data_IF_124953042938
#
_entry.id   IF_124953042938
#
_cell.length_a   1.000
_cell.length_b   1.000
_cell.length_c   1.000
_cell.angle_alpha   90.00
_cell.angle_beta   90.00
_cell.angle_gamma   90.00
#
_symmetry.space_group_name_H-M   'P 1'
#
loop_
_entity.id
_entity.type
_entity.pdbx_description
1 polymer ?
#
# COMPACT_ATOMS: atom_id res chain seq x y z
N UNK A 1 13.05 -9.18 -20.96
CA UNK A 1 12.21 -10.01 -20.16
C UNK A 1 11.23 -9.06 -19.97
N UNK A 2 9.20 -8.98 -20.38
CA UNK A 2 8.90 -8.21 -20.23
C UNK A 2 8.57 -7.77 -18.94
N UNK A 3 8.48 -6.36 -18.55
CA UNK A 3 8.11 -5.63 -16.99
C UNK A 3 6.97 -6.25 -16.86
N UNK A 4 6.37 -6.55 -15.58
CA UNK A 4 4.78 -6.54 -15.07
C UNK A 4 4.26 -4.92 -14.89
N UNK A 5 3.28 -4.84 -15.67
CA UNK A 5 2.84 -3.58 -15.43
C UNK A 5 1.68 -3.57 -14.21
N UNK A 6 2.18 -2.68 -13.53
CA UNK A 6 1.19 -2.36 -12.02
C UNK A 6 1.23 -0.85 -12.24
N UNK A 7 -0.38 -0.69 -12.00
CA UNK A 7 -0.68 0.92 -10.46
C UNK A 7 -0.45 0.12 -9.37
N UNK A 8 0.05 1.42 -8.46
CA UNK A 8 -0.04 1.43 -7.36
C UNK A 8 -0.76 2.65 -6.60
N UNK A 9 -1.87 2.48 -5.86
CA UNK A 9 -2.90 3.17 -4.84
C UNK A 9 -2.35 3.26 -3.63
N UNK A 10 -2.12 4.26 -2.91
CA UNK A 10 -1.07 4.45 -2.06
C UNK A 10 -1.23 5.83 -0.96
N UNK A 11 -1.26 6.15 -0.09
CA UNK A 11 -1.21 7.10 0.82
C UNK A 11 -0.07 7.48 1.63
N UNK A 12 1.16 8.07 1.12
CA UNK A 12 2.72 7.98 1.37
C UNK A 12 2.59 9.04 2.54
N UNK A 13 3.49 8.69 3.34
CA UNK A 13 3.61 9.80 4.36
C UNK A 13 4.88 10.64 4.41
N UNK A 14 5.64 10.26 3.37
CA UNK A 14 7.23 11.35 2.80
C UNK A 14 8.08 11.02 4.35
N UNK A 15 9.32 10.16 3.24
CA UNK A 15 10.34 10.42 4.17
C UNK A 15 11.19 11.41 5.23
N UNK A 16 10.31 12.43 5.00
CA UNK A 16 11.07 13.56 5.37
C UNK A 16 10.55 14.27 6.74
N UNK A 17 9.19 13.69 7.17
CA UNK A 17 8.66 14.32 8.61
C UNK A 17 8.05 12.89 9.49
N UNK A 18 8.68 13.03 10.47
CA UNK A 18 8.88 11.93 11.81
C UNK A 18 7.03 11.46 12.58
N UNK A 19 6.20 12.34 11.34
CA UNK A 19 5.10 11.73 12.23
C UNK A 19 4.08 11.47 11.37
N UNK A 20 4.33 10.31 10.42
CA UNK A 20 3.84 9.63 9.61
C UNK A 20 4.30 8.37 8.90
N UNK A 21 3.85 7.10 8.63
CA UNK A 21 3.83 5.84 8.31
C UNK A 21 5.04 6.35 7.31
N UNK A 22 5.86 5.32 7.13
CA UNK A 22 6.94 5.10 6.19
C UNK A 22 6.42 3.92 5.18
N UNK A 23 5.99 3.15 5.45
CA UNK A 23 5.74 1.82 4.29
C UNK A 23 5.46 1.84 2.99
N UNK A 24 4.41 2.70 2.39
CA UNK A 24 4.19 3.08 1.44
C UNK A 24 5.84 3.46 0.37
N UNK A 25 6.05 4.42 1.30
CA UNK A 25 7.30 4.80 0.49
C UNK A 25 8.34 3.63 0.42
N UNK A 26 8.70 3.48 1.27
CA UNK A 26 9.76 2.05 1.25
C UNK A 26 8.99 1.21 0.36
N UNK A 27 7.51 0.79 0.15
CA UNK A 27 7.11 -0.07 -0.90
C UNK A 27 7.57 0.27 -2.49
N UNK A 28 7.19 1.73 -2.45
CA UNK A 28 7.28 2.06 -3.83
C UNK A 28 8.74 1.92 -4.24
N UNK A 29 9.84 2.94 -3.35
CA UNK A 29 11.00 2.58 -3.60
C UNK A 29 11.86 1.25 -3.96
N UNK A 30 11.11 0.30 -3.41
CA UNK A 30 11.56 -0.91 -3.89
C UNK A 30 10.99 -1.57 -4.92
N UNK A 31 9.50 -1.60 -5.09
CA UNK A 31 9.14 -1.52 -6.82
C UNK A 31 9.66 -0.60 -7.88
N UNK A 32 10.42 0.41 -7.62
CA UNK A 32 11.04 1.64 -8.31
C UNK A 32 12.75 0.76 -8.65
N UNK A 33 13.27 -0.40 -7.53
CA UNK A 33 14.56 -0.54 -7.87
C UNK A 33 14.53 -2.22 -8.53
N UNK A 34 12.85 -2.78 -8.73
CA UNK A 34 12.59 -3.92 -9.45
C UNK A 34 12.50 -4.06 -10.79
N UNK A 35 13.90 -4.52 -11.29
CA UNK A 35 14.19 -4.24 -12.93
C UNK A 35 12.93 -5.22 -13.85
N UNK A 36 12.23 -5.88 -12.78
CA UNK A 36 10.96 -6.70 -13.16
C UNK A 36 9.82 -5.56 -12.81
N UNK A 37 9.57 -5.00 -13.26
CA UNK A 37 8.45 -4.04 -12.49
C UNK A 37 8.43 -2.70 -13.26
N UNK A 38 7.12 -2.19 -13.81
CA UNK A 38 6.85 -1.68 -15.01
C UNK A 38 5.56 -0.65 -13.87
N UNK A 39 5.82 0.25 -13.06
CA UNK A 39 5.28 1.55 -12.35
C UNK A 39 4.07 2.41 -13.68
N UNK A 40 3.03 1.87 -13.96
CA UNK A 40 2.14 2.69 -14.93
C UNK A 40 1.59 4.11 -14.58
N UNK A 41 1.74 4.55 -13.07
CA UNK A 41 1.41 5.82 -12.22
C UNK A 41 0.86 5.46 -10.92
N UNK A 42 1.05 6.42 -10.04
CA UNK A 42 0.74 6.19 -9.01
C UNK A 42 -0.91 7.18 -8.67
N UNK A 43 -1.96 6.40 -7.49
CA UNK A 43 -3.00 6.75 -7.05
C UNK A 43 -2.89 7.13 -5.83
N UNK A 44 -3.11 8.74 -5.60
CA UNK A 44 -3.54 8.64 -4.08
C UNK A 44 -4.48 8.84 -3.53
N UNK A 45 -4.68 8.42 -2.06
CA UNK A 45 -6.01 8.54 -1.02
C UNK A 45 -5.39 9.09 0.00
N UNK A 46 -6.31 9.43 0.48
CA UNK A 46 -6.14 9.71 2.17
C UNK A 46 -6.43 8.74 3.24
N UNK A 47 -5.60 8.82 4.05
CA UNK A 47 -5.10 7.89 5.36
C UNK A 47 -3.96 8.12 6.23
N UNK A 48 -2.60 7.89 6.09
CA UNK A 48 -1.30 8.38 6.73
C UNK A 48 -1.67 9.74 6.76
N UNK A 49 -2.67 10.78 5.79
CA UNK A 49 -2.45 12.19 6.36
C UNK A 49 -3.65 12.27 5.40
N UNK A 50 -3.63 13.67 4.64
CA UNK A 50 -5.02 14.24 3.92
C UNK A 50 -4.24 13.84 2.43
N UNK A 51 -5.55 13.91 1.59
CA UNK A 51 -5.53 13.63 0.14
C UNK A 51 -4.04 14.89 -0.14
N UNK A 52 -3.99 15.89 -0.03
CA UNK A 52 -3.26 17.03 -0.19
C UNK A 52 -2.09 16.84 0.17
N UNK A 53 -1.81 16.12 1.07
CA UNK A 53 -0.33 15.73 1.72
C UNK A 53 0.19 14.75 0.96
N UNK A 54 -0.61 13.50 0.59
CA UNK A 54 -0.41 12.19 0.21
C UNK A 54 0.22 12.64 -1.52
N UNK A 55 -0.76 13.40 -1.67
CA UNK A 55 -0.72 13.25 -2.82
C UNK A 55 1.16 13.98 -3.45
N UNK A 56 1.37 15.58 -2.62
CA UNK A 56 1.88 15.85 -2.60
C UNK A 56 3.40 15.21 -2.24
N UNK A 57 3.66 14.64 -1.43
CA UNK A 57 4.43 13.27 -0.64
C UNK A 57 4.93 12.46 -1.53
N UNK A 58 4.19 11.84 -2.79
CA UNK A 58 4.36 11.02 -3.50
C UNK A 58 5.07 11.82 -4.87
N UNK A 59 4.60 12.85 -5.16
CA UNK A 59 5.46 13.33 -6.04
C UNK A 59 6.76 14.13 -5.94
N UNK A 60 7.01 14.30 -4.43
CA UNK A 60 8.25 14.48 -3.63
C UNK A 60 9.40 13.64 -3.80
N UNK A 61 8.27 12.13 -3.40
CA UNK A 61 8.93 10.77 -3.55
C UNK A 61 9.57 10.39 -4.99
N UNK A 62 8.92 10.29 -6.14
CA UNK A 62 9.06 10.51 -7.84
C UNK A 62 10.25 11.54 -7.87
N UNK A 63 10.03 12.36 -7.57
CA UNK A 63 11.22 13.43 -7.46
C UNK A 63 12.92 13.01 -7.42
N UNK A 64 12.87 12.57 -5.84
CA UNK A 64 13.98 12.16 -5.43
C UNK A 64 14.64 10.80 -6.09
N UNK A 65 13.56 9.89 -6.57
CA UNK A 65 13.45 8.59 -6.85
C UNK A 65 14.32 9.29 -8.21
N UNK A 66 14.32 10.56 -8.93
CA UNK A 66 14.35 10.75 -10.53
C UNK A 66 13.52 10.10 -11.53
N UNK A 67 12.58 9.51 -11.22
CA UNK A 67 11.36 9.24 -11.63
C UNK A 67 9.59 10.01 -11.71
N UNK A 68 9.81 11.43 -12.11
CA UNK A 68 9.09 12.01 -12.38
C UNK A 68 7.90 11.88 -13.30
N UNK A 69 8.74 10.80 -14.63
CA UNK A 69 8.29 9.89 -15.57
C UNK A 69 6.99 9.77 -15.25
N UNK A 70 6.92 9.03 -14.22
CA UNK A 70 5.60 8.19 -13.41
C UNK A 70 4.33 9.83 -13.02
N UNK A 71 3.39 9.26 -13.51
CA UNK A 71 2.12 9.86 -13.71
C UNK A 71 1.94 9.82 -11.82
N UNK A 72 1.12 11.11 -11.18
CA UNK A 72 0.38 10.58 -10.03
C UNK A 72 -0.84 11.51 -10.24
N UNK A 73 -2.00 11.12 -9.78
CA UNK A 73 -3.45 11.62 -9.78
C UNK A 73 -3.73 11.49 -8.12
N UNK A 74 -4.44 12.47 -8.26
CA UNK A 74 -4.97 12.97 -6.88
C UNK A 74 -6.51 12.15 -6.77
N UNK A 75 -6.95 11.57 -5.45
CA UNK A 75 -8.24 10.71 -5.50
C UNK A 75 -8.78 11.49 -4.16
N UNK A 76 -9.73 10.18 -3.50
CA UNK A 76 -10.32 10.49 -2.47
C UNK A 76 -10.00 10.86 -1.52
N UNK A 77 -10.34 12.25 -0.73
CA UNK A 77 -9.93 12.98 0.91
C UNK A 77 -10.87 12.25 1.55
N UNK A 78 -10.32 12.08 2.79
CA UNK A 78 -11.34 11.78 4.22
C UNK A 78 -12.62 12.52 4.01
N UNK A 79 -12.95 13.48 3.95
CA UNK A 79 -14.81 14.64 3.78
C UNK A 79 -15.01 14.15 2.20
N UNK A 80 -14.44 13.76 1.39
CA UNK A 80 -15.11 13.33 -0.12
C UNK A 80 -15.02 12.10 -0.20
N UNK A 81 -15.04 11.06 0.48
CA UNK A 81 -14.74 9.64 0.36
C UNK A 81 -16.45 9.12 -0.34
N UNK A 82 -16.92 9.95 -1.24
CA UNK A 82 -18.10 9.14 -1.50
C UNK A 82 -17.63 8.56 -2.94
N UNK A 83 -17.98 7.07 -3.15
CA UNK A 83 -17.54 6.33 -4.12
C UNK A 83 -18.62 6.84 -5.42
N UNK A 84 -19.28 7.82 -5.44
CA UNK A 84 -20.10 7.83 -6.51
C UNK A 84 -19.56 9.24 -7.25
N UNK A 85 -18.56 9.50 -6.35
CA UNK A 85 -17.77 11.32 -6.94
C UNK A 85 -16.39 10.80 -7.44
N UNK A 86 -16.72 10.20 -8.52
CA UNK A 86 -15.28 10.13 -10.03
C UNK A 86 -14.50 11.05 -8.85
N UNK A 87 -12.98 10.88 -9.41
CA UNK A 87 -11.85 11.68 -9.07
C UNK A 87 -11.26 11.45 -9.97
N UNK A 88 -9.51 12.13 -10.48
CA UNK A 88 -8.61 12.02 -11.40
C UNK A 88 -7.80 10.57 -11.38
N UNK A 89 -7.58 9.97 -9.95
CA UNK A 89 -7.28 9.17 -9.27
C UNK A 89 -7.94 7.89 -9.89
N UNK A 90 -9.39 7.46 -9.44
CA UNK A 90 -9.91 6.80 -9.92
C UNK A 90 -10.20 6.30 -11.64
N UNK A 91 -10.33 7.74 -12.10
CA UNK A 91 -10.61 7.49 -13.59
C UNK A 91 -9.31 7.21 -14.35
N UNK A 92 -8.53 7.83 -13.52
CA UNK A 92 -6.81 6.99 -14.50
C UNK A 92 -6.78 5.30 -14.48
N UNK A 93 -6.78 5.08 -13.24
CA UNK A 93 -7.22 3.95 -12.81
C UNK A 93 -7.83 3.01 -13.82
N UNK A 94 -8.86 3.15 -13.99
CA UNK A 94 -10.12 2.70 -14.84
C UNK A 94 -9.76 2.53 -16.15
N UNK A 95 -9.15 3.90 -16.73
CA UNK A 95 -8.57 3.81 -17.96
C UNK A 95 -7.50 3.41 -18.42
N UNK A 96 -6.31 2.85 -17.36
CA UNK A 96 -5.63 2.47 -17.61
C UNK A 96 -5.55 1.10 -17.63
N UNK A 97 -6.21 0.40 -16.84
CA UNK A 97 -6.10 -0.92 -16.67
C UNK A 97 -7.44 -1.27 -17.87
N UNK A 98 -8.68 -0.76 -18.62
CA UNK A 98 -9.32 -0.56 -19.64
C UNK A 98 -8.40 -0.70 -20.89
N UNK A 99 -7.43 -0.38 -21.20
CA UNK A 99 -6.52 -0.09 -22.23
C UNK A 99 -5.66 -1.25 -22.58
N UNK A 100 -5.95 -1.88 -21.55
CA UNK A 100 -4.85 -3.04 -21.49
C UNK A 100 -5.13 -4.34 -20.50
N UNK A 101 -6.48 -4.99 -21.28
CA UNK A 101 -7.38 -5.60 -20.06
C UNK A 101 -6.42 -7.14 -19.80
N UNK A 102 -6.54 -7.53 -18.46
CA UNK A 102 -5.95 -8.58 -18.59
C UNK A 102 -4.40 -8.57 -17.99
N UNK A 103 -3.49 -7.49 -18.38
CA UNK A 103 -2.40 -7.35 -18.13
C UNK A 103 -1.90 -6.57 -16.72
N UNK A 104 -2.83 -5.50 -16.48
CA UNK A 104 -2.14 -4.36 -15.31
C UNK A 104 -2.70 -5.05 -13.93
N UNK A 105 -1.81 -5.07 -13.36
CA UNK A 105 -1.75 -5.80 -11.47
C UNK A 105 -2.19 -4.28 -11.03
N UNK A 106 -3.31 -4.68 -10.01
CA UNK A 106 -3.33 -2.97 -8.95
C UNK A 106 -2.77 -3.54 -7.73
N UNK A 107 -1.87 -2.71 -7.07
CA UNK A 107 -1.64 -2.78 -5.89
C UNK A 107 -1.85 -1.51 -5.25
N UNK A 108 -3.04 -2.42 -3.94
CA UNK A 108 -3.23 -1.10 -2.82
C UNK A 108 -2.66 -1.38 -1.41
N UNK A 109 -2.01 -0.27 -1.10
CA UNK A 109 -1.33 0.11 -0.34
C UNK A 109 -2.41 1.25 1.00
N UNK A 110 -2.86 1.64 0.59
CA UNK A 110 -3.98 2.65 1.42
C UNK A 110 -5.35 2.51 1.65
N UNK A 111 -6.42 3.19 1.99
CA UNK A 111 -7.66 2.98 1.91
C UNK A 111 -8.54 2.78 0.93
N UNK A 112 -9.12 1.58 0.30
CA UNK A 112 -9.82 1.50 -1.13
C UNK A 112 -10.42 1.85 -1.65
N UNK A 113 -10.94 3.34 -1.31
CA UNK A 113 -11.71 4.62 -1.90
C UNK A 113 -11.87 4.27 -3.57
N UNK A 114 -10.53 5.62 -3.78
CA UNK A 114 -10.42 5.25 -5.55
C UNK A 114 -10.45 4.14 -6.04
N UNK A 115 -9.89 2.85 -5.75
CA UNK A 115 -10.45 1.45 -6.68
C UNK A 115 -12.29 1.44 -6.43
N UNK A 116 -12.42 1.52 -5.09
CA UNK A 116 -14.47 0.95 -5.13
C UNK A 116 -14.55 1.83 -6.30
N UNK A 117 -14.47 3.77 -6.01
CA UNK A 117 -14.85 4.54 -6.93
C UNK A 117 -14.80 3.98 -8.38
N UNK A 118 -13.46 3.71 -8.71
CA UNK A 118 -13.83 3.82 -9.92
C UNK A 118 -14.51 2.13 -10.61
N UNK A 119 -14.51 1.23 -9.72
CA UNK A 119 -15.21 -0.30 -9.79
C UNK A 119 -16.80 0.50 -9.49
N UNK A 120 -17.09 1.78 -9.27
CA UNK A 120 -18.78 1.94 -9.30
C UNK A 120 -18.98 2.57 -10.53
N UNK A 121 -18.33 3.45 -11.02
CA UNK A 121 -18.26 4.16 -12.38
C UNK A 121 -17.62 3.38 -13.77
N UNK A 122 -16.87 2.41 -13.66
CA UNK A 122 -16.73 1.49 -14.27
C UNK A 122 -16.95 -0.13 -13.94
N UNK A 123 -18.31 -0.93 -13.89
CA UNK A 123 -18.17 -2.42 -13.66
C UNK A 123 -17.31 -2.96 -13.96
N UNK A 124 -17.35 -2.73 -15.85
CA UNK A 124 -16.26 -4.19 -16.79
C UNK A 124 -14.72 -4.16 -16.31
N UNK A 125 -14.58 -2.85 -15.23
CA UNK A 125 -12.75 -3.17 -14.18
C UNK A 125 -12.88 -4.08 -13.98
N UNK A 126 -13.72 -4.86 -13.18
CA UNK A 126 -13.31 -6.00 -12.22
C UNK A 126 -12.75 -7.25 -13.20
N UNK A 127 -13.41 -7.09 -14.54
CA UNK A 127 -13.03 -8.77 -15.33
C UNK A 127 -11.59 -8.03 -16.43
N UNK A 128 -11.23 -6.38 -15.87
CA UNK A 128 -10.42 -6.34 -16.82
C UNK A 128 -9.04 -6.19 -15.90
N UNK A 129 -8.60 -6.52 -14.45
CA UNK A 129 -7.67 -6.63 -13.72
C UNK A 129 -7.80 -8.13 -13.54
N UNK A 130 -6.33 -8.40 -13.92
CA UNK A 130 -6.09 -9.70 -13.94
C UNK A 130 -5.79 -10.08 -12.12
N UNK A 131 -5.40 -9.35 -11.65
CA UNK A 131 -4.72 -9.40 -10.35
C UNK A 131 -4.78 -8.43 -9.25
N UNK A 132 -5.20 -8.53 -8.15
CA UNK A 132 -5.11 -7.10 -7.13
C UNK A 132 -4.56 -7.29 -6.13
N UNK A 133 -3.76 -7.25 -5.27
CA UNK A 133 -2.71 -7.17 -3.96
C UNK A 133 -3.41 -6.26 -3.70
N UNK A 134 -3.60 -6.70 -2.37
CA UNK A 134 -3.69 -5.52 -1.15
C UNK A 134 -3.03 -5.37 -0.01
N UNK A 135 -2.71 -4.21 0.32
CA UNK A 135 -2.02 -4.56 2.24
C UNK A 135 -3.71 -4.11 2.71
N UNK A 136 -3.78 -4.85 3.53
CA UNK A 136 -5.32 -4.43 4.41
C UNK A 136 -5.97 -5.51 5.10
N UNK A 137 -6.84 -5.80 5.74
CA UNK A 137 -7.24 -6.73 6.47
C UNK A 137 -7.15 -7.22 7.52
N UNK A 138 -7.70 -7.86 8.51
CA UNK A 138 -7.15 -8.89 9.24
C UNK A 138 -7.90 -10.24 9.64
N UNK A 139 -7.15 -11.59 9.85
CA UNK A 139 -7.96 -12.90 9.98
C UNK A 139 -8.74 -12.69 11.67
N UNK A 140 -8.27 -12.32 12.25
CA UNK A 140 -9.03 -12.24 13.56
C UNK A 140 -10.16 -10.66 14.01
N UNK A 141 -11.02 -10.75 14.81
CA UNK A 141 -12.09 -9.61 14.71
C UNK A 141 -11.24 -8.54 15.18
N UNK A 142 -11.51 -7.33 14.65
CA UNK A 142 -11.18 -6.07 15.25
C UNK A 142 -10.80 -5.11 13.75
N UNK A 143 -10.69 -3.93 14.22
CA UNK A 143 -10.80 -2.85 12.62
C UNK A 143 -8.69 -3.37 12.13
N UNK A 144 -8.94 -2.83 11.07
CA UNK A 144 -7.31 -2.88 10.47
C UNK A 144 -7.60 -1.30 9.51
N UNK A 145 -6.12 -0.50 9.86
CA UNK A 145 -6.43 0.34 9.19
C UNK A 145 -7.20 1.03 8.02
N UNK A 146 -6.71 0.33 6.95
CA UNK A 146 -7.02 0.11 5.35
C UNK A 146 -8.39 0.05 5.29
N UNK A 147 -8.91 -0.76 5.56
CA UNK A 147 -10.31 -1.38 5.81
C UNK A 147 -11.32 -0.18 6.54
N UNK A 148 -10.90 0.31 7.61
CA UNK A 148 -11.45 0.30 8.65
C UNK A 148 -11.68 2.23 8.11
N UNK A 149 -10.86 2.49 7.24
CA UNK A 149 -11.27 4.04 6.81
C UNK A 149 -12.10 3.88 6.06
N UNK A 150 -12.41 3.60 5.41
CA UNK A 150 -13.98 3.40 4.09
C UNK A 150 -14.80 1.85 4.38
N UNK A 151 -14.97 1.18 5.20
CA UNK A 151 -15.96 0.22 5.34
C UNK A 151 -16.62 -0.13 4.51
N UNK A 152 -17.28 0.84 3.80
CA UNK A 152 -18.12 0.88 2.82
C UNK A 152 -17.63 -0.01 1.48
N UNK A 153 -16.85 1.04 1.18
CA UNK A 153 -15.56 1.23 -0.06
C UNK A 153 -14.74 -0.45 -0.12
N UNK A 154 -14.73 -1.06 0.79
CA UNK A 154 -13.70 -2.28 1.11
C UNK A 154 -14.48 -3.46 0.92
N UNK A 155 -15.83 -2.81 1.76
CA UNK A 155 -16.97 -4.19 1.24
C UNK A 155 -17.05 -4.61 -0.48
N UNK A 156 -17.27 -3.26 -0.68
CA UNK A 156 -17.39 -3.05 -2.56
C UNK A 156 -16.57 -4.12 -3.07
N UNK A 157 -14.92 -3.91 -2.61
CA UNK A 157 -13.82 -4.03 -3.28
C UNK A 157 -13.97 -5.70 -3.31
N UNK A 158 -14.42 -6.67 -2.00
CA UNK A 158 -14.15 -7.53 -1.71
C UNK A 158 -14.97 -8.11 -2.38
N UNK A 159 -16.34 -7.78 -2.75
CA UNK A 159 -17.30 -8.82 -3.21
C UNK A 159 -17.17 -8.45 -4.78
N UNK A 160 -16.34 -7.43 -5.37
CA UNK A 160 -15.74 -7.58 -6.56
C UNK A 160 -15.30 -8.84 -7.33
N UNK A 161 -15.29 -9.23 -8.52
CA UNK A 161 -15.05 -10.51 -9.29
C UNK A 161 -13.65 -10.60 -9.18
N UNK A 162 -12.98 -9.48 -8.98
CA UNK A 162 -11.42 -9.30 -8.75
C UNK A 162 -10.91 -10.01 -8.80
N UNK A 163 -9.63 -10.98 -8.93
CA UNK A 163 -8.73 -12.08 -8.19
C UNK A 163 -8.26 -11.15 -7.50
N UNK A 164 -7.92 -12.08 -6.08
CA UNK A 164 -7.63 -10.89 -5.32
C UNK A 164 -6.34 -11.41 -4.27
N UNK A 165 -4.98 -10.85 -3.74
CA UNK A 165 -4.09 -11.17 -2.96
C UNK A 165 -4.51 -10.46 -2.03
N UNK A 166 -4.51 -11.03 -0.74
CA UNK A 166 -4.44 -9.85 0.81
C UNK A 166 -3.13 -10.27 1.80
N UNK A 167 -2.58 -8.44 1.49
CA UNK A 167 -1.87 -9.36 2.78
C UNK A 167 -1.67 -8.86 4.17
N UNK A 168 -2.17 -9.72 5.03
CA UNK A 168 -3.05 -9.53 6.30
C UNK A 168 -2.21 -8.27 7.10
N UNK A 169 -2.94 -8.15 8.65
CA UNK A 169 -2.03 -7.38 9.14
C UNK A 169 -1.16 -8.65 10.14
N UNK A 170 -1.74 -9.70 10.01
CA UNK A 170 -0.97 -11.00 10.99
C UNK A 170 0.02 -11.06 10.27
N UNK A 171 -0.07 -11.52 8.50
CA UNK A 171 1.18 -11.59 7.91
C UNK A 171 2.23 -10.80 8.38
N UNK A 172 2.00 -9.44 7.93
CA UNK A 172 3.26 -8.73 7.89
C UNK A 172 3.66 -9.06 9.56
N UNK A 173 3.08 -8.87 10.87
CA UNK A 173 3.82 -8.80 11.91
C UNK A 173 5.40 -10.60 12.18
N UNK A 174 4.91 -10.80 11.01
CA UNK A 174 5.88 -12.16 10.63
C UNK A 174 7.08 -11.74 10.61
N UNK A 175 7.61 -10.43 9.60
CA UNK A 175 8.55 -9.76 9.05
C UNK A 175 8.63 -8.58 9.41
N UNK A 176 8.91 -8.57 10.57
CA UNK A 176 9.58 -7.26 11.47
C UNK A 176 11.15 -6.96 10.69
N UNK A 177 11.24 -5.50 10.04
CA UNK A 177 12.90 -4.72 9.93
C UNK A 177 13.41 -4.46 10.98
N UNK A 178 14.05 -5.24 11.75
CA UNK A 178 14.84 -5.07 12.67
C UNK A 178 16.54 -4.32 12.64
N UNK A 179 17.03 -3.80 13.95
CA UNK A 179 18.05 -3.08 13.30
C UNK A 179 19.64 -4.20 12.61
N UNK A 180 18.99 -5.40 12.98
CA UNK A 180 19.76 -6.64 12.33
C UNK A 180 19.53 -6.32 10.64
N UNK A 181 18.34 -6.34 10.11
CA UNK A 181 18.51 -5.94 8.48
C UNK A 181 19.03 -4.67 8.40
N UNK A 182 18.75 -3.58 8.99
CA UNK A 182 19.50 -2.51 8.77
C UNK A 182 20.74 -2.29 8.57
N UNK A 183 21.28 -2.80 9.70
CA UNK A 183 22.91 -2.94 9.47
C UNK A 183 23.31 -3.52 7.82
N UNK A 184 22.23 -4.79 7.59
CA UNK A 184 23.55 -5.30 6.67
C UNK A 184 22.79 -4.96 5.39
N UNK A 185 21.63 -3.84 5.26
CA UNK A 185 21.20 -2.48 4.20
C UNK A 185 22.76 -1.21 4.34
N UNK A 186 23.03 -1.42 5.64
CA UNK A 186 24.61 -0.14 5.51
C UNK A 186 25.30 -0.98 5.12
N UNK A 187 25.97 -2.13 4.38
CA UNK A 187 27.01 -2.57 4.00
C UNK A 187 26.87 -2.70 2.93
N UNK A 188 25.40 -2.02 2.12
CA UNK A 188 25.50 -2.21 0.71
C UNK A 188 25.38 -0.76 0.52
N UNK A 189 25.86 -0.01 0.01
CA UNK A 189 25.96 1.54 -0.02
C UNK A 189 25.71 1.74 -1.64
N UNK A 190 25.53 0.97 -2.48
CA UNK A 190 24.96 1.45 -3.70
C UNK A 190 23.67 1.30 -3.64
N UNK A 191 23.00 0.99 -3.05
CA UNK A 191 21.25 0.68 -2.79
C UNK A 191 20.83 2.06 -2.68
N UNK A 192 19.55 1.94 -3.84
CA UNK A 192 19.04 3.37 -3.25
C UNK A 192 18.19 3.55 -2.44
N UNK A 193 18.21 2.70 -1.16
CA UNK A 193 17.88 3.06 -0.22
C UNK A 193 18.74 3.62 0.68
N UNK A 194 20.01 3.52 0.71
CA UNK A 194 21.52 4.06 1.50
C UNK A 194 21.21 5.28 2.12
N UNK A 195 20.83 6.06 1.24
CA UNK A 195 20.72 7.55 1.39
C UNK A 195 19.13 8.10 2.06
N UNK A 196 18.41 7.04 2.52
CA UNK A 196 17.14 7.35 3.20
C UNK A 196 17.90 6.59 4.47
N UNK A 197 18.46 5.94 4.66
CA UNK A 197 19.25 5.12 6.12
C UNK A 197 18.92 6.18 7.43
N UNK A 198 19.23 7.42 7.32
CA UNK A 198 19.50 8.14 8.16
C UNK A 198 17.99 8.55 8.91
N UNK A 199 16.87 8.42 8.00
CA UNK A 199 15.54 9.15 8.02
C UNK A 199 14.96 7.85 8.56
N UNK A 200 15.43 6.73 7.92
CA UNK A 200 14.83 5.34 8.89
C UNK A 200 15.23 4.66 10.25
N UNK A 201 16.67 5.28 10.54
CA UNK A 201 16.85 4.66 11.35
C UNK A 201 16.43 5.68 12.61
N UNK A 202 16.33 7.33 12.50
CA UNK A 202 15.37 8.21 13.45
C UNK A 202 13.91 7.97 13.52
N UNK A 203 13.30 7.10 12.49
CA UNK A 203 11.98 6.95 12.56
C UNK A 203 11.66 5.47 13.20
N UNK A 204 12.36 4.83 12.94
CA UNK A 204 12.30 3.35 14.04
C UNK A 204 12.55 3.53 15.36
N UNK A 205 13.11 4.76 15.89
CA UNK A 205 13.85 4.79 16.80
C UNK A 205 12.21 5.43 17.28
N UNK A 206 11.90 6.04 16.95
CA UNK A 206 10.44 6.87 17.44
C UNK A 206 9.40 5.75 17.50
N UNK A 207 9.31 5.14 16.58
CA UNK A 207 8.48 3.88 16.47
C UNK A 207 8.95 2.49 17.90
N UNK A 208 9.56 2.19 17.58
CA UNK A 208 9.80 1.68 18.50
C UNK A 208 9.43 1.80 20.55
N UNK A 209 9.44 3.74 20.45
CA UNK A 209 9.05 4.06 21.69
C UNK A 209 6.96 4.14 21.53
N UNK A 210 6.77 4.52 20.35
CA UNK A 210 5.50 4.29 20.42
C UNK A 210 4.77 2.92 20.20
N UNK A 211 5.44 1.79 19.73
CA UNK A 211 5.05 0.91 19.62
C UNK A 211 4.90 -0.07 20.83
N UNK A 212 6.05 0.65 22.19
CA UNK A 212 5.87 0.00 23.11
C UNK A 212 4.38 0.42 24.51
N UNK A 213 4.30 1.92 23.79
CA UNK A 213 3.02 2.39 24.42
C UNK A 213 1.38 1.26 23.94
N UNK A 214 1.67 1.17 22.94
CA UNK A 214 0.96 0.45 21.27
C UNK A 214 0.34 -1.12 22.33
N UNK A 215 1.80 -1.49 22.62
CA UNK A 215 1.55 -2.80 22.82
C UNK A 215 1.25 -2.94 24.33
N UNK A 216 0.91 -2.14 25.34
CA UNK A 216 0.09 -2.09 26.65
C UNK A 216 -1.36 -2.42 26.02
N UNK A 217 -1.99 -2.06 25.00
CA UNK A 217 -2.82 -2.12 24.57
C UNK A 217 -3.72 -3.39 23.48
N UNK A 218 -2.37 -3.48 22.64
CA UNK A 218 -2.36 -4.33 21.94
C UNK A 218 -1.05 -5.58 22.33
N UNK A 219 -0.62 -6.46 23.21
CA UNK A 219 0.09 -7.34 23.57
C UNK A 219 -0.11 -8.26 22.25
N UNK A 220 -0.41 -8.65 21.35
CA UNK A 220 -0.47 -9.13 20.33
C UNK A 220 0.65 -8.32 19.37
N UNK A 221 1.15 -7.91 19.55
CA UNK A 221 1.89 -6.72 18.41
C UNK A 221 3.34 -7.30 18.56
N UNK A 222 4.28 -8.07 18.11
CA UNK A 222 5.76 -8.33 18.62
C UNK A 222 6.85 -7.44 18.99
N UNK A 223 7.40 -7.43 19.91
CA UNK A 223 8.64 -6.47 20.13
C UNK A 223 9.98 -6.51 19.53
N UNK A 224 10.22 -5.43 18.78
CA UNK A 224 11.72 -5.31 18.81
C UNK A 224 11.86 -4.84 17.09
N UNK A 225 10.85 -3.99 16.24
CA UNK A 225 10.62 -3.85 14.95
C UNK A 225 9.89 -2.74 14.40
N UNK A 226 10.48 -2.28 13.53
CA UNK A 226 9.28 -2.07 12.39
C UNK A 226 8.44 -2.96 11.35
N UNK A 227 6.92 -2.56 11.32
CA UNK A 227 6.71 -3.70 9.90
C UNK A 227 6.59 -3.11 8.88
N UNK A 228 7.23 -3.66 7.63
CA UNK A 228 6.83 -2.64 6.74
C UNK A 228 5.73 -3.73 6.06
N UNK A 229 4.43 -3.10 6.43
CA UNK A 229 3.20 -3.61 5.89
C UNK A 229 3.31 -3.78 4.35
N UNK A 230 3.32 -2.20 3.86
CA UNK A 230 3.35 -2.68 2.24
C UNK A 230 4.69 -3.06 1.49
N UNK A 231 5.57 -2.94 2.07
CA UNK A 231 6.84 -3.55 1.51
C UNK A 231 6.34 -4.61 1.32
N UNK A 232 5.65 -5.82 2.20
CA UNK A 232 5.32 -7.34 2.04
C UNK A 232 4.55 -7.48 0.99
N UNK A 233 3.33 -6.75 0.68
CA UNK A 233 2.83 -6.81 -0.16
C UNK A 233 3.59 -6.31 -1.62
N UNK A 234 4.24 -5.31 -1.66
CA UNK A 234 5.32 -5.68 -2.52
C UNK A 234 6.40 -6.63 -2.80
N UNK A 235 6.92 -7.35 -1.81
CA UNK A 235 7.68 -7.87 -2.18
C UNK A 235 6.52 -9.44 -2.37
N UNK A 236 5.51 -9.35 -2.67
CA UNK A 236 4.70 -10.45 -3.48
C UNK A 236 4.53 -10.63 -4.51
N UNK A 237 4.24 -9.06 -4.86
CA UNK A 237 4.35 -8.86 -6.63
C UNK A 237 5.97 -9.35 -7.24
N UNK A 238 6.95 -9.20 -6.30
CA UNK A 238 8.49 -9.37 -6.92
C UNK A 238 7.94 -10.84 -7.03
N UNK A 239 7.96 -11.59 -6.16
CA UNK A 239 8.13 -13.08 -5.95
C UNK A 239 7.28 -13.87 -4.69
N UNK A 240 6.30 -14.10 -5.20
CA UNK A 240 5.48 -15.18 -4.47
C UNK A 240 5.82 -16.41 -3.55
N UNK A 241 6.87 -16.93 -4.04
CA UNK A 241 7.71 -17.83 -3.41
C UNK A 241 8.09 -17.84 -2.39
N UNK A 242 8.28 -16.30 -1.77
CA UNK A 242 9.13 -16.03 -0.49
C UNK A 242 7.74 -16.32 0.55
N UNK A 243 6.42 -16.37 -0.06
CA UNK A 243 5.26 -16.86 1.50
C UNK A 243 4.86 -18.68 0.92
N UNK A 244 4.92 -19.44 2.49
CA UNK A 244 5.32 -20.61 2.18
C UNK A 244 3.53 -21.09 2.54
N UNK A 245 2.84 -20.29 2.67
CA UNK A 245 1.00 -20.33 3.10
C UNK A 245 0.75 -19.66 2.19
N UNK A 246 -0.28 -20.11 0.84
CA UNK A 246 -1.43 -18.92 0.66
C UNK A 246 -2.55 -19.70 0.51
N UNK A 247 -3.37 -19.27 1.34
CA UNK A 247 -5.11 -19.97 1.71
C UNK A 247 -5.77 -18.79 0.96
N UNK A 248 -6.80 -19.93 0.14
CA UNK A 248 -7.74 -19.23 -0.14
C UNK A 248 -9.15 -19.30 0.63
N UNK A 249 -9.58 -18.01 1.12
CA UNK A 249 -10.35 -17.98 2.62
C UNK A 249 -11.92 -17.24 1.87
N UNK A 250 -12.78 -17.41 2.28
CA UNK A 250 -14.06 -16.43 1.98
C UNK A 250 -13.84 -15.21 3.02
N UNK A 251 -13.83 -13.74 2.46
CA UNK A 251 -13.46 -13.02 3.81
C UNK A 251 -14.86 -11.86 3.14
N UNK A 252 -15.23 -11.58 4.27
CA UNK A 252 -16.49 -10.23 4.40
C UNK A 252 -15.98 -9.41 5.53
N UNK A 253 -17.00 -8.15 4.78
CA UNK A 253 -16.74 -6.81 6.28
C UNK A 253 -17.30 -7.43 7.38
N UNK A 254 -17.17 -7.25 8.44
CA UNK A 254 -17.69 -7.13 9.37
C UNK A 254 -18.67 -6.22 9.85
N UNK A 255 -19.93 -5.76 9.95
CA UNK A 255 -20.05 -4.58 10.52
C UNK A 255 -19.54 -4.30 11.90
N UNK A 256 -18.97 -3.88 12.00
CA UNK A 256 -18.91 -2.85 13.71
C UNK A 256 -19.73 -2.26 13.59
N UNK A 257 -20.89 -2.46 14.82
CA UNK A 257 -21.95 -2.08 15.45
C UNK A 257 -22.18 -0.61 14.95
N UNK A 258 -23.44 0.27 15.40
CA UNK A 258 -23.84 1.88 15.10
C UNK A 258 -22.85 2.52 15.73
#
# INVERSE_FOLDING_TARGET
MNKKPILIDTDPGMLVRLSTDLDDDLAILFLLASPEIAILGLTCTYGNSSIARTFADAKTLLEHAGRQDIPVFKGAGWRTRDVNRETDASRFLAETVLKRPGEVTVLTLGPLTNLATALTHHPDLAEAIPELVMMGGRLRPGAEFNFGAHPKAADLVLRSAIPKVMVTIELCFQAPLTAAELRRLEDRPDSHLARYLPVIRRWLRLQRFIFSLIRLRYPEIPAGGFFPWDGIAAAYLIDPSLFSEIKVLQVWMEKIGP
#
